data_IF_159550779708
#
_entry.id   IF_159550779708
#
_cell.length_a   1.000
_cell.length_b   1.000
_cell.length_c   1.000
_cell.angle_alpha   90.00
_cell.angle_beta   90.00
_cell.angle_gamma   90.00
#
_symmetry.space_group_name_H-M   'P 1'
#
loop_
_entity.id
_entity.type
_entity.pdbx_description
1 polymer ?
#
# COMPACT_ATOMS: atom_id res chain seq x y z
N UNK A 1 45.86 -7.14 -66.56
CA UNK A 1 46.20 -8.02 -65.07
C UNK A 1 45.52 -7.84 -63.66
N UNK A 2 44.26 -7.96 -63.13
CA UNK A 2 43.57 -7.71 -62.25
C UNK A 2 44.12 -7.25 -61.07
N UNK A 3 43.30 -6.52 -59.71
CA UNK A 3 42.87 -6.61 -58.93
C UNK A 3 42.26 -5.46 -57.63
N UNK A 4 41.83 -6.35 -57.35
CA UNK A 4 39.93 -5.77 -56.95
C UNK A 4 40.54 -4.62 -55.70
N UNK A 5 39.05 -3.99 -55.52
CA UNK A 5 38.58 -2.80 -55.07
C UNK A 5 37.95 -4.30 -53.69
N UNK A 6 38.80 -3.69 -52.43
CA UNK A 6 38.23 -4.66 -51.03
C UNK A 6 37.26 -3.35 -50.19
N UNK A 7 36.05 -3.87 -50.18
CA UNK A 7 35.15 -3.34 -49.67
C UNK A 7 35.07 -3.56 -48.06
N UNK A 8 35.32 -3.29 -47.24
CA UNK A 8 35.54 -3.05 -45.69
C UNK A 8 33.69 -3.16 -45.36
N UNK A 9 33.32 -3.63 -45.29
CA UNK A 9 31.82 -3.88 -44.35
C UNK A 9 31.72 -3.79 -42.85
N UNK A 10 31.68 -2.58 -42.40
CA UNK A 10 31.91 -2.67 -41.14
C UNK A 10 30.33 -3.43 -40.83
N UNK A 11 30.70 -4.11 -40.19
CA UNK A 11 29.48 -4.91 -39.31
C UNK A 11 29.38 -4.51 -38.19
N UNK A 12 28.19 -3.90 -37.90
CA UNK A 12 27.72 -3.13 -36.82
C UNK A 12 27.60 -4.28 -35.55
N UNK A 13 28.55 -4.76 -34.64
CA UNK A 13 28.27 -5.20 -33.89
C UNK A 13 27.44 -4.97 -32.76
N UNK A 14 26.22 -6.09 -33.11
CA UNK A 14 24.96 -6.10 -32.26
C UNK A 14 25.64 -6.95 -30.60
N UNK A 15 25.59 -5.82 -29.88
CA UNK A 15 25.91 -6.87 -28.33
C UNK A 15 25.10 -7.57 -28.54
N UNK A 16 24.99 -8.77 -28.60
CA UNK A 16 24.28 -10.46 -28.03
C UNK A 16 24.17 -10.63 -26.45
N UNK A 17 23.16 -9.71 -25.52
CA UNK A 17 23.22 -10.12 -24.49
C UNK A 17 22.55 -11.70 -24.41
N UNK A 18 23.86 -12.24 -23.94
CA UNK A 18 23.48 -13.82 -23.17
C UNK A 18 22.47 -13.69 -22.61
N UNK A 19 21.82 -14.80 -22.97
CA UNK A 19 20.33 -14.85 -22.15
C UNK A 19 20.38 -15.25 -20.46
N UNK A 20 21.53 -15.16 -20.29
CA UNK A 20 21.86 -15.62 -18.91
C UNK A 20 21.63 -14.29 -18.27
N UNK A 21 22.23 -12.67 -19.06
CA UNK A 21 22.10 -11.71 -18.25
C UNK A 21 20.69 -11.04 -18.01
N UNK A 22 19.90 -11.63 -19.15
CA UNK A 22 18.25 -10.98 -19.19
C UNK A 22 17.99 -12.19 -18.20
N UNK A 23 18.38 -13.23 -17.92
CA UNK A 23 17.42 -14.41 -16.66
C UNK A 23 18.00 -13.84 -15.03
N UNK A 24 19.01 -13.25 -15.11
CA UNK A 24 19.52 -12.63 -14.10
C UNK A 24 18.98 -10.87 -13.49
N UNK A 25 18.98 -10.73 -14.72
CA UNK A 25 17.79 -9.37 -14.48
C UNK A 25 16.79 -9.25 -13.92
N UNK A 26 15.75 -10.49 -15.02
CA UNK A 26 14.60 -10.47 -14.24
C UNK A 26 14.38 -11.18 -12.95
N UNK A 27 15.27 -12.00 -12.56
CA UNK A 27 15.36 -12.69 -11.24
C UNK A 27 15.84 -11.29 -10.08
N UNK A 28 16.56 -10.11 -10.50
CA UNK A 28 16.94 -9.29 -9.68
C UNK A 28 15.77 -8.51 -9.66
N UNK A 29 15.24 -8.01 -10.47
CA UNK A 29 13.83 -7.60 -10.61
C UNK A 29 12.60 -7.82 -10.05
N UNK A 30 12.35 -9.36 -9.77
CA UNK A 30 11.19 -9.99 -9.07
C UNK A 30 12.04 -9.83 -7.28
N UNK A 31 13.24 -10.11 -7.04
CA UNK A 31 13.65 -9.81 -5.79
C UNK A 31 13.90 -8.68 -5.27
N UNK A 32 13.50 -7.21 -6.38
CA UNK A 32 13.39 -6.06 -5.59
C UNK A 32 12.19 -6.24 -5.08
N UNK A 33 11.32 -6.34 -6.62
CA UNK A 33 9.76 -6.19 -6.13
C UNK A 33 9.01 -6.84 -4.61
N UNK A 34 9.80 -8.16 -4.40
CA UNK A 34 9.01 -9.07 -3.21
C UNK A 34 10.00 -8.26 -1.81
N UNK A 35 11.46 -7.49 -1.83
CA UNK A 35 11.65 -6.75 -0.79
C UNK A 35 10.72 -5.47 -0.66
N UNK A 36 10.03 -5.05 -2.06
CA UNK A 36 9.38 -3.84 -1.83
C UNK A 36 7.86 -4.63 -1.11
N UNK A 37 7.49 -5.45 -1.08
CA UNK A 37 6.15 -5.72 -0.51
C UNK A 37 6.68 -6.20 0.78
N UNK A 38 7.68 -6.70 1.09
CA UNK A 38 8.06 -7.13 2.49
C UNK A 38 8.62 -5.88 3.72
N UNK A 39 8.77 -4.81 3.11
CA UNK A 39 9.28 -3.45 3.51
C UNK A 39 7.82 -2.37 4.28
N UNK A 40 6.55 -3.43 3.86
CA UNK A 40 5.69 -3.31 4.19
C UNK A 40 5.48 -2.76 5.83
N UNK A 41 5.70 -2.21 6.79
CA UNK A 41 5.42 -2.10 8.16
C UNK A 41 4.51 -2.73 8.86
N UNK A 42 4.76 -4.21 9.46
CA UNK A 42 3.90 -4.82 10.08
C UNK A 42 2.77 -4.06 10.74
N UNK A 43 1.82 -4.00 10.95
CA UNK A 43 0.57 -2.55 11.53
C UNK A 43 1.03 -3.73 12.61
N UNK A 44 1.70 -3.98 13.73
CA UNK A 44 1.51 -4.24 14.93
C UNK A 44 0.22 -3.29 15.70
N UNK A 45 -0.88 -4.01 16.04
CA UNK A 45 -1.67 -3.00 16.18
C UNK A 45 -1.51 -2.79 18.40
N UNK A 46 -1.29 -1.31 18.09
CA UNK A 46 -0.92 -0.67 19.02
C UNK A 46 -1.65 -1.38 20.55
N UNK A 47 -0.99 -1.37 21.33
CA UNK A 47 -1.63 -2.06 22.37
C UNK A 47 -2.99 -1.04 23.35
N UNK A 48 -2.62 -0.41 23.05
CA UNK A 48 -4.09 0.77 23.20
C UNK A 48 -5.36 0.86 22.49
N UNK A 49 -4.67 0.34 20.92
CA UNK A 49 -5.87 0.15 19.91
C UNK A 49 -6.78 -0.81 20.08
N UNK A 50 -5.82 -2.14 20.29
CA UNK A 50 -6.23 -3.77 20.72
C UNK A 50 -6.96 -3.34 21.64
N UNK A 51 -6.74 -2.96 23.19
CA UNK A 51 -7.57 -3.03 24.19
C UNK A 51 -8.77 -2.34 24.01
N UNK A 52 -8.88 -1.02 23.26
CA UNK A 52 -10.31 -0.38 23.12
C UNK A 52 -11.20 -1.38 21.74
N UNK A 53 -10.60 -2.18 21.22
CA UNK A 53 -11.58 -3.11 19.79
C UNK A 53 -11.84 -3.80 20.83
N UNK A 54 -11.38 -4.03 22.13
CA UNK A 54 -11.73 -5.88 22.56
C UNK A 54 -12.41 -5.48 23.74
N UNK A 55 -12.89 -4.38 23.91
CA UNK A 55 -13.69 -3.66 25.15
C UNK A 55 -14.76 -2.86 24.39
N UNK A 56 -14.22 -1.91 23.49
CA UNK A 56 -15.58 -0.85 23.41
C UNK A 56 -15.64 -1.21 21.68
N UNK A 57 -14.43 -1.56 20.82
CA UNK A 57 -15.33 -1.70 19.39
C UNK A 57 -16.37 -2.16 19.10
N UNK A 58 -17.64 -2.69 19.79
CA UNK A 58 -19.31 -2.81 19.28
C UNK A 58 -19.34 -1.00 19.06
N UNK A 59 -18.88 -0.15 19.45
CA UNK A 59 -19.55 1.22 19.53
C UNK A 59 -19.20 1.79 18.45
N UNK A 60 -17.82 1.09 17.40
CA UNK A 60 -17.51 1.68 16.42
C UNK A 60 -18.91 1.26 15.25
N UNK A 61 -19.06 -0.24 15.85
CA UNK A 61 -19.99 -0.90 14.95
C UNK A 61 -21.45 -0.01 14.73
N UNK A 62 -21.81 0.61 15.84
CA UNK A 62 -23.26 0.71 16.22
C UNK A 62 -23.31 1.78 15.24
N UNK A 63 -22.14 2.93 15.28
CA UNK A 63 -22.63 3.79 14.61
C UNK A 63 -22.41 4.00 12.88
N UNK A 64 -21.26 2.49 12.32
CA UNK A 64 -21.46 2.22 11.18
C UNK A 64 -23.07 1.67 11.20
N UNK A 65 -23.75 1.07 11.93
CA UNK A 65 -24.92 0.44 11.59
C UNK A 65 -26.22 1.18 11.28
N UNK A 66 -25.57 2.57 12.75
CA UNK A 66 -26.23 3.87 12.03
C UNK A 66 -26.65 4.61 10.91
N UNK A 67 -25.23 4.85 10.44
CA UNK A 67 -24.71 5.52 9.53
C UNK A 67 -23.39 4.59 8.79
N UNK A 68 -24.31 3.59 7.86
CA UNK A 68 -23.54 2.87 6.52
C UNK A 68 -23.58 3.65 5.44
N UNK A 69 -22.42 4.63 5.72
CA UNK A 69 -22.22 5.56 4.54
C UNK A 69 -20.41 6.34 5.18
N UNK A 70 -19.62 7.13 4.23
CA UNK A 70 -18.76 7.58 4.26
C UNK A 70 -18.47 8.64 5.81
N UNK A 71 -19.98 9.49 6.26
CA UNK A 71 -19.95 10.15 6.51
C UNK A 71 -19.54 9.61 8.51
N UNK A 72 -20.35 8.13 8.15
CA UNK A 72 -20.25 7.46 9.70
C UNK A 72 -18.88 7.13 9.75
N UNK A 73 -18.26 6.94 8.67
CA UNK A 73 -16.55 6.64 8.99
C UNK A 73 -16.00 7.64 9.84
N UNK A 74 -16.18 9.16 9.11
CA UNK A 74 -16.00 10.58 9.83
C UNK A 74 -16.36 10.55 10.68
N UNK A 75 -17.71 10.47 11.09
CA UNK A 75 -17.86 10.64 12.30
C UNK A 75 -17.15 10.09 13.41
N UNK A 76 -16.93 8.45 13.29
CA UNK A 76 -16.39 7.39 14.08
C UNK A 76 -14.87 8.48 14.02
N UNK A 77 -14.06 9.05 13.03
CA UNK A 77 -13.07 9.24 13.50
C UNK A 77 -12.90 10.72 14.56
N UNK A 78 -13.74 11.57 14.00
CA UNK A 78 -13.88 13.03 15.00
C UNK A 78 -14.57 12.25 16.47
N UNK A 79 -15.09 11.19 16.58
CA UNK A 79 -15.38 11.16 17.89
C UNK A 79 -14.24 9.72 18.64
N UNK A 80 -13.13 9.55 17.47
CA UNK A 80 -12.52 9.07 18.65
C UNK A 80 -10.98 10.43 18.62
N UNK A 81 -11.17 11.38 17.75
CA UNK A 81 -10.32 11.80 17.91
C UNK A 81 -10.37 13.16 19.10
N UNK A 82 -11.55 13.40 19.66
CA UNK A 82 -12.08 14.08 20.46
C UNK A 82 -11.82 13.17 22.04
N UNK A 83 -11.63 11.75 21.71
CA UNK A 83 -11.02 11.08 22.45
C UNK A 83 -9.37 10.91 23.02
N UNK A 84 -8.78 11.66 22.15
CA UNK A 84 -7.30 12.26 22.10
C UNK A 84 -6.25 11.18 21.30
N UNK A 85 -6.91 10.26 20.74
CA UNK A 85 -6.50 9.41 19.51
C UNK A 85 -6.22 9.76 18.12
N UNK A 86 -4.83 9.75 17.96
CA UNK A 86 -4.24 10.29 16.54
C UNK A 86 -4.82 9.40 15.46
N UNK A 87 -4.99 10.19 13.97
CA UNK A 87 -5.81 9.60 12.82
C UNK A 87 -4.91 7.85 12.58
N UNK A 88 -3.95 7.79 12.69
CA UNK A 88 -3.34 6.35 12.51
C UNK A 88 -3.93 4.96 13.97
N UNK A 89 -4.01 5.67 15.07
CA UNK A 89 -4.59 5.17 15.86
C UNK A 89 -5.94 4.81 15.46
N UNK A 90 -6.80 5.93 15.40
CA UNK A 90 -8.12 5.46 14.98
C UNK A 90 -8.39 5.14 13.56
N UNK A 91 -7.85 4.74 13.21
CA UNK A 91 -7.85 4.34 11.78
C UNK A 91 -7.91 2.25 12.20
N UNK A 92 -7.04 2.05 13.17
CA UNK A 92 -6.63 0.79 13.62
C UNK A 92 -7.96 0.26 14.57
N UNK A 93 -8.17 1.33 14.99
CA UNK A 93 -9.28 0.78 15.79
C UNK A 93 -10.75 0.70 14.98
N UNK A 94 -10.88 1.59 14.00
CA UNK A 94 -11.69 1.33 13.25
C UNK A 94 -12.13 0.21 12.86
N UNK A 95 -10.65 -0.42 12.39
CA UNK A 95 -10.44 -1.33 11.19
C UNK A 95 -10.60 -2.76 12.11
N UNK A 96 -10.03 -2.72 13.08
CA UNK A 96 -10.43 -3.55 14.06
C UNK A 96 -11.48 -4.02 14.58
N UNK A 97 -11.90 -3.16 14.87
CA UNK A 97 -13.76 -2.98 15.08
C UNK A 97 -14.70 -3.85 14.14
N UNK A 98 -14.44 -3.13 12.97
CA UNK A 98 -15.09 -4.01 12.37
C UNK A 98 -14.94 -4.93 11.91
N UNK A 99 -13.05 -5.68 11.52
CA UNK A 99 -13.04 -6.89 11.96
C UNK A 99 -13.41 -7.71 12.74
N UNK A 100 -13.21 -7.73 14.15
CA UNK A 100 -14.10 -8.47 14.57
C UNK A 100 -15.56 -8.51 15.23
N UNK A 101 -16.27 -7.14 15.02
CA UNK A 101 -17.66 -7.02 15.61
C UNK A 101 -18.58 -7.03 14.44
N UNK A 102 -18.60 -6.48 13.24
CA UNK A 102 -19.37 -6.31 12.18
C UNK A 102 -18.83 -5.95 10.73
N UNK A 103 -18.35 -7.35 10.49
CA UNK A 103 -17.57 -7.47 9.21
C UNK A 103 -18.28 -7.28 8.13
N UNK A 104 -19.57 -7.28 8.47
CA UNK A 104 -20.81 -6.33 6.99
C UNK A 104 -20.16 -5.17 6.84
N UNK A 105 -19.73 -4.32 7.28
CA UNK A 105 -18.80 -2.88 7.26
C UNK A 105 -17.47 -2.37 6.02
N UNK A 106 -17.02 -3.94 6.00
CA UNK A 106 -15.73 -4.37 5.50
C UNK A 106 -15.76 -3.75 3.93
N UNK A 107 -16.64 -4.06 3.48
CA UNK A 107 -16.95 -3.30 1.78
C UNK A 107 -17.15 -2.01 2.09
N UNK A 108 -17.67 -1.25 3.23
CA UNK A 108 -17.79 0.18 3.50
C UNK A 108 -16.49 0.74 3.39
N UNK A 109 -15.87 0.15 4.39
CA UNK A 109 -14.41 0.65 4.87
C UNK A 109 -13.33 0.64 3.68
N UNK A 110 -13.41 -0.76 2.51
CA UNK A 110 -12.62 -0.52 1.96
C UNK A 110 -12.81 0.45 0.62
N UNK A 111 -14.30 0.58 0.17
CA UNK A 111 -14.41 1.66 -0.67
C UNK A 111 -13.98 2.86 -0.46
N UNK A 112 -13.79 3.41 1.59
CA UNK A 112 -13.50 4.51 1.77
C UNK A 112 -11.84 4.45 1.83
N UNK A 113 -11.01 3.67 2.01
CA UNK A 113 -9.67 3.29 1.90
C UNK A 113 -9.55 3.36 0.17
N UNK A 114 -9.99 3.00 -0.55
CA UNK A 114 -10.07 2.99 -1.83
C UNK A 114 -9.76 4.93 -2.52
N UNK A 115 -10.71 5.36 -1.99
CA UNK A 115 -11.31 6.65 -2.16
C UNK A 115 -10.07 7.75 -1.60
N UNK A 116 -9.65 7.41 -0.30
CA UNK A 116 -8.38 8.54 0.10
C UNK A 116 -7.10 7.79 0.73
N UNK A 117 -6.61 6.48 0.23
CA UNK A 117 -5.36 5.79 -0.11
C UNK A 117 -4.77 6.40 -1.42
N UNK A 118 -5.26 6.89 -2.69
CA UNK A 118 -5.21 7.80 -3.72
C UNK A 118 -4.22 8.98 -3.61
N UNK A 119 -4.35 9.16 -2.13
CA UNK A 119 -3.30 10.40 -2.30
C UNK A 119 -2.08 9.85 -0.96
N UNK A 120 -1.17 9.02 -1.57
CA UNK A 120 -0.09 8.77 -1.54
C UNK A 120 0.96 9.73 -1.61
N UNK A 121 1.80 10.83 0.02
CA UNK A 121 2.65 11.97 -0.16
C UNK A 121 3.51 12.29 -1.10
N UNK A 122 3.02 12.71 -2.69
CA UNK A 122 3.89 12.90 -3.56
C UNK A 122 4.65 14.14 -3.53
N UNK A 123 4.85 14.69 -1.75
CA UNK A 123 5.56 15.62 -1.30
C UNK A 123 7.55 15.45 -0.54
N UNK A 124 7.05 14.00 -0.60
CA UNK A 124 8.70 13.79 -0.26
C UNK A 124 9.15 13.27 -1.42
N UNK A 125 9.42 14.17 -2.15
CA UNK A 125 10.52 14.82 -3.41
C UNK A 125 10.88 16.42 -3.08
N UNK A 126 11.15 17.33 -2.45
CA UNK A 126 11.62 18.51 -2.18
C UNK A 126 13.14 18.49 -1.87
N UNK A 127 13.55 18.82 -1.93
CA UNK A 127 15.07 19.24 -1.66
C UNK A 127 16.13 18.16 -0.96
N UNK A 128 17.68 18.20 -0.94
CA UNK A 128 18.51 19.02 -1.47
C UNK A 128 19.37 17.96 -2.26
#
# INVERSE_FOLDING_TARGET
MPQHIRRRSHGRRRPRLSSYDAITVVLAAIAVLAAMLLASPDSHADPVTDDFVTTSGWRVCNELDAQPNFDGIRYSYRALSARGYSLDQSAQIIVGSVKVWCKRHAPLLKSYADTYASEPQQSQGRAA
#
